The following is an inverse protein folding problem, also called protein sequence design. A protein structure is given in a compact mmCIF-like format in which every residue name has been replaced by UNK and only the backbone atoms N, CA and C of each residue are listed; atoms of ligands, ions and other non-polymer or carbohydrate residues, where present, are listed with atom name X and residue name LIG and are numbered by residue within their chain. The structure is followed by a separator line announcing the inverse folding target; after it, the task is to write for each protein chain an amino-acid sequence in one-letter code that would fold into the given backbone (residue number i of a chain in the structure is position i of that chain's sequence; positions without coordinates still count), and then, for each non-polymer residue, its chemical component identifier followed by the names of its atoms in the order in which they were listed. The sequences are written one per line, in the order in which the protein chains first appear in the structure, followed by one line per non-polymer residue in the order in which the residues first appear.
data_IF_495664170068
#
_entry.id   IF_495664170068
#
_cell.length_a   1.000
_cell.length_b   1.000
_cell.length_c   1.000
_cell.angle_alpha   90.00
_cell.angle_beta   90.00
_cell.angle_gamma   90.00
#
_symmetry.space_group_name_H-M   'P 1'
#
loop_
_entity.id
_entity.type
_entity.pdbx_description
1 polymer ?
#
# COMPACT_ATOMS: atom_id res chain seq x y z
N UNK A 1 -16.48 7.29 4.92
CA UNK A 1 -14.98 7.01 4.18
C UNK A 1 -13.72 8.40 4.20
N UNK A 2 -13.89 9.36 5.26
CA UNK A 2 -12.90 10.35 5.47
C UNK A 2 -11.68 9.73 6.13
N UNK A 3 -11.62 8.80 7.10
CA UNK A 3 -10.47 7.81 7.29
C UNK A 3 -10.17 7.27 7.05
N UNK A 4 -10.41 6.73 5.67
CA UNK A 4 -9.79 5.85 4.67
C UNK A 4 -8.33 6.88 4.11
N UNK A 5 -9.26 8.10 4.04
CA UNK A 5 -8.43 9.48 3.05
C UNK A 5 -6.95 9.64 4.16
N UNK A 6 -7.44 9.88 5.19
CA UNK A 6 -6.31 10.03 5.93
C UNK A 6 -5.28 9.08 6.53
N UNK A 7 -5.90 7.63 6.58
CA UNK A 7 -5.02 6.26 7.27
C UNK A 7 -4.04 5.73 5.71
N UNK A 8 -4.69 5.81 4.57
CA UNK A 8 -4.31 5.16 3.60
C UNK A 8 -2.76 5.03 3.69
N UNK A 9 -2.21 6.56 4.32
CA UNK A 9 -0.45 6.46 4.38
C UNK A 9 -0.10 5.35 4.81
N UNK A 10 -0.49 5.51 6.05
CA UNK A 10 -0.16 4.19 7.39
C UNK A 10 -0.13 2.78 6.92
N UNK A 11 -0.58 2.69 6.00
CA UNK A 11 -1.22 1.22 5.43
C UNK A 11 0.40 0.37 5.07
N UNK A 12 1.03 1.41 4.42
CA UNK A 12 1.68 1.29 3.83
C UNK A 12 3.10 0.66 5.11
N UNK A 13 3.53 1.08 5.69
CA UNK A 13 4.48 0.78 7.13
C UNK A 13 3.72 -0.32 7.77
N UNK A 14 2.19 -0.45 7.62
CA UNK A 14 1.45 -1.66 8.53
C UNK A 14 2.17 -3.02 7.80
N UNK A 15 1.64 -2.89 6.39
CA UNK A 15 2.36 -3.77 5.37
C UNK A 15 3.60 -4.29 5.52
N UNK A 16 4.58 -3.06 5.35
CA UNK A 16 6.15 -3.79 5.28
C UNK A 16 6.45 -4.68 7.03
N UNK A 17 5.89 -3.85 8.19
CA UNK A 17 5.99 -4.90 9.31
C UNK A 17 5.29 -5.90 9.01
N UNK A 18 4.12 -6.12 8.35
CA UNK A 18 3.44 -7.58 8.49
C UNK A 18 3.84 -8.03 7.37
N UNK A 19 4.54 -7.85 6.74
CA UNK A 19 5.69 -9.02 5.60
C UNK A 19 6.99 -9.57 6.35
N UNK A 20 7.34 -8.64 7.05
CA UNK A 20 8.83 -8.88 7.79
C UNK A 20 8.54 -9.44 8.77
N UNK A 21 7.06 -9.61 9.90
CA UNK A 21 6.79 -10.97 10.38
C UNK A 21 6.76 -11.82 10.28
N UNK A 22 5.91 -11.93 8.69
CA UNK A 22 5.79 -13.21 8.23
C UNK A 22 6.82 -13.79 7.37
N UNK A 23 7.57 -12.85 6.94
CA UNK A 23 9.41 -13.76 6.39
C UNK A 23 9.56 -14.12 7.46
N UNK A 24 9.83 -13.45 8.80
CA UNK A 24 10.28 -14.31 10.01
C UNK A 24 9.93 -15.41 10.02
N UNK A 25 8.80 -15.73 9.91
CA UNK A 25 8.29 -16.82 10.42
C UNK A 25 8.00 -18.17 8.91
N UNK A 26 8.57 -17.76 8.12
CA UNK A 26 8.70 -18.82 6.98
C UNK A 26 10.62 -18.94 6.62
N UNK A 27 11.39 -17.94 6.77
CA UNK A 27 12.66 -18.05 6.73
C UNK A 27 13.35 -16.61 7.59
N UNK A 28 14.10 -17.76 8.45
CA UNK A 28 14.86 -17.44 8.96
C UNK A 28 16.43 -16.69 8.92
N UNK A 29 16.53 -15.64 8.25
CA UNK A 29 17.56 -15.20 7.36
C UNK A 29 18.05 -14.34 8.36
N UNK A 30 19.52 -13.92 8.85
CA UNK A 30 19.97 -12.76 9.44
C UNK A 30 19.84 -11.49 8.98
N UNK A 31 20.71 -11.81 7.36
CA UNK A 31 20.23 -10.73 6.29
C UNK A 31 19.24 -9.52 6.29
N UNK A 32 19.02 -8.46 7.61
CA UNK A 32 18.20 -7.83 7.53
C UNK A 32 17.86 -7.26 6.32
N UNK A 33 18.60 -6.83 5.30
CA UNK A 33 18.58 -5.99 4.38
C UNK A 33 17.93 -6.77 3.46
N UNK A 34 18.30 -7.92 2.87
CA UNK A 34 17.37 -9.09 1.92
C UNK A 34 16.08 -9.00 2.48
N UNK A 35 15.50 -8.78 3.42
CA UNK A 35 14.88 -9.39 4.24
C UNK A 35 13.12 -8.06 4.16
N UNK A 36 14.01 -7.05 4.22
CA UNK A 36 13.75 -5.48 4.28
C UNK A 36 13.56 -5.32 3.33
N UNK A 37 14.35 -5.44 1.77
CA UNK A 37 13.86 -5.03 0.61
C UNK A 37 12.71 -5.99 -0.15
N UNK A 38 13.00 -6.96 0.08
CA UNK A 38 11.77 -8.05 -0.29
C UNK A 38 10.47 -7.37 0.36
N UNK A 39 10.33 -7.39 1.90
CA UNK A 39 9.15 -6.81 2.51
C UNK A 39 8.83 -5.48 1.77
N UNK A 40 9.44 -4.27 1.50
CA UNK A 40 9.85 -3.54 1.19
C UNK A 40 8.66 -3.11 -0.50
N UNK A 41 9.64 -4.17 -1.28
CA UNK A 41 8.90 -4.33 -2.82
C UNK A 41 7.22 -5.25 -2.55
N UNK A 42 7.20 -6.00 -1.73
CA UNK A 42 5.68 -6.29 -1.88
C UNK A 42 4.85 -5.73 -1.07
N UNK A 43 5.17 -4.55 0.11
CA UNK A 43 4.15 -3.88 0.50
C UNK A 43 4.11 -3.09 -0.80
N UNK A 44 4.99 -2.63 -1.15
CA UNK A 44 4.77 -1.60 -2.31
C UNK A 44 3.68 -1.91 -3.94
N UNK A 45 3.86 -2.93 -3.95
CA UNK A 45 2.99 -3.56 -5.03
C UNK A 45 1.09 -3.69 -4.31
N UNK A 46 1.28 -3.99 -3.19
CA UNK A 46 0.20 -3.98 -2.52
C UNK A 46 -0.17 -3.16 -1.55
N UNK A 47 0.16 -1.90 -1.77
CA UNK A 47 -0.32 -0.85 -1.06
C UNK A 47 -1.18 -0.12 -1.76
N UNK A 48 -1.88 0.57 -1.01
CA UNK A 48 -3.00 1.60 -2.06
C UNK A 48 -2.37 2.66 -2.20
N UNK A 49 -2.68 3.22 -3.60
CA UNK A 49 -1.57 4.49 -4.03
C UNK A 49 -2.97 5.27 -5.07
N UNK A 50 -2.22 6.53 -4.38
CA UNK A 50 -3.22 7.65 -5.38
C UNK A 50 -3.02 7.45 -6.83
N UNK A 51 -4.00 7.64 -7.80
CA UNK A 51 -3.84 7.96 -9.29
C UNK A 51 -4.57 8.99 -9.48
N UNK A 52 -4.17 9.86 -10.45
CA UNK A 52 -5.07 11.29 -11.05
C UNK A 52 -5.19 10.68 -12.16
N UNK A 53 -7.07 10.30 -12.40
CA UNK A 53 -7.64 10.52 -13.57
C UNK A 53 -8.02 11.76 -14.06
N UNK A 54 -7.78 11.94 -15.75
CA UNK A 54 -8.43 12.99 -16.32
C UNK A 54 -9.88 12.31 -16.72
N UNK A 55 -11.11 12.92 -16.42
CA UNK A 55 -11.91 13.03 -16.36
C UNK A 55 -13.07 13.67 -17.60
N UNK A 56 -14.12 14.04 -18.23
CA UNK A 56 -14.60 14.92 -19.03
C UNK A 56 -14.76 16.04 -18.71
N UNK A 57 -14.90 15.82 -17.24
CA UNK A 57 -15.06 17.06 -16.42
C UNK A 57 -14.33 17.88 -15.21
N UNK A 58 -13.33 16.92 -15.80
CA UNK A 58 -11.23 17.41 -14.97
C UNK A 58 -10.52 16.23 -14.08
N UNK A 59 -9.62 16.68 -13.58
CA UNK A 59 -8.74 15.71 -13.17
C UNK A 59 -9.18 15.74 -11.62
N UNK A 60 -9.40 14.39 -11.13
CA UNK A 60 -9.88 13.32 -10.21
C UNK A 60 -8.30 12.68 -9.89
N UNK A 61 -8.91 13.32 -8.26
CA UNK A 61 -7.72 12.38 -7.37
C UNK A 61 -8.46 10.77 -6.85
N UNK A 62 -7.70 9.68 -7.58
CA UNK A 62 -8.36 8.23 -6.86
C UNK A 62 -7.62 7.82 -6.13
N UNK A 63 -7.85 7.16 -4.87
CA UNK A 63 -7.33 6.10 -3.98
C UNK A 63 -7.88 4.59 -5.03
N UNK A 64 -6.56 4.32 -5.50
CA UNK A 64 -6.89 2.46 -6.22
C UNK A 64 -5.77 1.44 -5.26
N UNK A 65 -6.64 0.99 -4.99
CA UNK A 65 -6.19 -0.48 -4.06
C UNK A 65 -6.62 -1.92 -4.46
N UNK A 66 -5.59 -3.00 -4.49
CA UNK A 66 -6.15 -3.90 -4.33
C UNK A 66 -7.63 -4.64 -4.15
N UNK A 67 -7.53 -4.36 -2.95
CA UNK A 67 -8.47 -4.97 -2.51
C UNK A 67 -9.88 -3.98 -2.26
N UNK A 68 -9.70 -3.15 -2.60
CA UNK A 68 -10.66 -1.83 -2.97
C UNK A 68 -11.53 -2.40 -3.68
N UNK A 69 -12.69 -3.04 -4.04
CA UNK A 69 -13.64 -3.41 -4.97
C UNK A 69 -13.98 -1.56 -6.03
N UNK A 70 -14.13 -0.58 -5.01
CA UNK A 70 -14.22 0.54 -6.16
C UNK A 70 -13.48 1.20 -5.69
N UNK A 71 -12.77 2.49 -6.49
CA UNK A 71 -11.89 3.47 -6.41
C UNK A 71 -12.63 4.25 -5.08
N UNK A 72 -11.83 4.66 -4.16
CA UNK A 72 -11.80 6.11 -3.88
C UNK A 72 -12.27 7.37 -3.76
N UNK A 73 -12.66 8.36 -4.30
CA UNK A 73 -12.69 9.40 -4.85
C UNK A 73 -12.17 10.59 -3.81
N UNK A 74 -11.00 10.69 -4.18
CA UNK A 74 -10.36 12.27 -3.36
C UNK A 74 -10.53 13.76 -4.19
N UNK A 75 -12.03 14.60 -4.10
CA UNK A 75 -12.03 15.25 -4.28
C UNK A 75 -10.83 16.61 -3.20
#
# INVERSE_FOLDING_TARGET
MNLFKKIYWLIYPILIVLFMMIFDQIYKTDNFVLKGGISAVLAFIISPRKRIIQTQTGKIKQITWIFLKKPVIIE
#
